data_IF_864807458651
#
_entry.id   IF_864807458651
#
_cell.length_a   1.000
_cell.length_b   1.000
_cell.length_c   1.000
_cell.angle_alpha   90.00
_cell.angle_beta   90.00
_cell.angle_gamma   90.00
#
_symmetry.space_group_name_H-M   'P 1'
#
loop_
_entity.id
_entity.type
_entity.pdbx_description
1 polymer ?
#
# COMPACT_ATOMS: atom_id res chain seq x y z
N UNK A 1 12.52 18.23 -12.99
CA UNK A 1 12.19 18.51 -14.69
C UNK A 1 10.74 18.21 -14.44
N UNK A 2 10.04 18.99 -15.14
CA UNK A 2 8.27 18.30 -15.70
C UNK A 2 8.32 18.29 -17.17
N UNK A 3 7.51 16.84 -17.20
CA UNK A 3 6.97 16.17 -18.19
C UNK A 3 5.41 16.29 -18.50
N UNK A 4 4.51 16.67 -19.29
CA UNK A 4 3.53 16.62 -19.48
C UNK A 4 3.21 15.64 -19.98
N UNK A 5 2.30 14.34 -19.29
CA UNK A 5 1.34 13.78 -20.09
C UNK A 5 0.22 13.22 -20.39
N UNK A 6 -0.22 14.67 -20.65
CA UNK A 6 -1.42 14.38 -21.54
C UNK A 6 -1.75 13.62 -23.02
N UNK A 7 -0.43 13.76 -23.35
CA UNK A 7 -0.40 13.54 -24.88
C UNK A 7 0.45 11.96 -25.12
N UNK A 8 1.09 11.83 -24.26
CA UNK A 8 1.98 10.15 -23.97
C UNK A 8 1.06 9.33 -23.98
N UNK A 9 1.35 8.51 -24.81
CA UNK A 9 1.15 7.05 -24.55
C UNK A 9 1.67 6.09 -23.24
N UNK A 10 1.71 5.44 -23.24
CA UNK A 10 2.57 4.54 -21.47
C UNK A 10 4.06 4.59 -21.87
N UNK A 11 4.14 3.68 -23.37
CA UNK A 11 5.66 3.86 -23.70
C UNK A 11 6.53 5.24 -23.85
N UNK A 12 6.03 5.84 -24.26
CA UNK A 12 6.47 6.97 -24.69
C UNK A 12 6.72 8.17 -23.32
N UNK A 13 5.66 7.91 -22.57
CA UNK A 13 5.75 8.46 -21.20
C UNK A 13 7.26 7.51 -20.30
N UNK A 14 7.19 6.79 -19.86
CA UNK A 14 8.41 5.62 -19.52
C UNK A 14 9.58 5.80 -20.39
N UNK A 15 9.71 6.05 -21.70
CA UNK A 15 10.53 6.39 -21.75
C UNK A 15 11.30 7.73 -21.91
N UNK A 16 10.93 8.57 -21.80
CA UNK A 16 10.42 10.14 -21.37
C UNK A 16 11.32 10.05 -19.82
N UNK A 17 10.89 9.30 -18.82
CA UNK A 17 11.13 8.84 -17.24
C UNK A 17 12.74 8.82 -17.34
N UNK A 18 13.05 7.25 -18.30
CA UNK A 18 14.02 7.09 -18.20
C UNK A 18 15.47 7.72 -18.98
N UNK A 19 14.74 8.84 -19.49
CA UNK A 19 15.60 10.18 -20.38
C UNK A 19 16.04 10.81 -19.20
N UNK A 20 14.99 11.04 -18.18
CA UNK A 20 15.23 12.18 -17.48
C UNK A 20 16.42 12.06 -16.60
N UNK A 21 16.70 13.21 -16.25
CA UNK A 21 17.66 13.67 -15.01
C UNK A 21 16.86 13.47 -13.86
N UNK A 22 17.50 13.51 -12.65
CA UNK A 22 17.17 14.05 -10.87
C UNK A 22 15.80 13.48 -11.11
N UNK A 23 14.83 14.77 -10.26
CA UNK A 23 13.73 14.76 -9.76
C UNK A 23 12.96 15.12 -11.09
N UNK A 24 11.94 14.35 -11.28
CA UNK A 24 10.76 14.36 -12.14
C UNK A 24 9.40 15.03 -11.06
N UNK A 25 8.39 15.87 -12.38
CA UNK A 25 7.27 16.24 -12.22
C UNK A 25 6.36 15.73 -13.37
N UNK A 26 5.29 14.76 -13.30
CA UNK A 26 4.27 14.54 -14.75
C UNK A 26 3.01 15.31 -13.86
N UNK A 27 3.18 16.41 -14.91
CA UNK A 27 1.92 16.78 -15.17
C UNK A 27 0.59 16.56 -15.81
N UNK A 28 -0.86 16.67 -15.61
CA UNK A 28 -1.91 16.48 -16.29
C UNK A 28 -1.94 14.77 -16.64
N UNK A 29 -1.36 14.12 -15.51
CA UNK A 29 -2.04 12.71 -15.89
C UNK A 29 -3.19 12.22 -15.77
N UNK A 30 -3.96 11.35 -16.61
CA UNK A 30 -5.30 11.16 -17.24
C UNK A 30 -5.18 9.71 -17.01
N UNK A 31 -4.88 8.50 -16.18
CA UNK A 31 -5.23 7.08 -17.00
C UNK A 31 -4.05 6.52 -17.72
N UNK A 32 -3.12 7.31 -18.23
CA UNK A 32 -1.72 6.49 -18.08
C UNK A 32 -0.87 5.54 -17.62
N UNK A 33 -1.06 4.25 -17.85
CA UNK A 33 -0.80 2.45 -17.23
C UNK A 33 0.53 1.90 -17.09
N UNK A 34 0.61 2.03 -16.21
CA UNK A 34 2.55 1.58 -16.13
C UNK A 34 3.51 2.01 -15.96
N UNK A 35 2.96 3.70 -15.28
CA UNK A 35 3.94 4.44 -15.36
C UNK A 35 5.31 4.07 -14.46
N UNK A 36 6.12 4.10 -14.57
CA UNK A 36 7.68 4.02 -13.87
C UNK A 36 7.46 2.60 -13.04
N UNK A 37 7.08 1.30 -14.54
CA UNK A 37 7.14 0.05 -14.34
C UNK A 37 8.69 0.09 -14.44
N UNK A 38 9.24 -1.17 -13.31
CA UNK A 38 10.52 -1.56 -13.02
C UNK A 38 11.82 -0.57 -12.85
N UNK A 39 11.71 0.56 -12.73
CA UNK A 39 12.06 1.88 -12.39
C UNK A 39 13.03 1.13 -10.93
N UNK A 40 14.06 2.19 -11.06
CA UNK A 40 15.23 2.33 -9.98
C UNK A 40 15.66 3.72 -10.24
N UNK A 41 16.34 4.22 -8.78
CA UNK A 41 16.88 5.32 -8.77
C UNK A 41 16.00 6.60 -9.20
N UNK A 42 14.85 6.85 -8.95
CA UNK A 42 14.31 8.36 -9.50
C UNK A 42 13.24 8.65 -8.28
N UNK A 43 12.51 9.67 -8.18
CA UNK A 43 11.91 10.61 -7.36
C UNK A 43 10.83 11.43 -8.80
N UNK A 44 9.85 10.37 -8.31
CA UNK A 44 9.06 11.05 -9.48
C UNK A 44 7.56 11.27 -8.59
N UNK A 45 7.30 12.73 -8.61
CA UNK A 45 5.61 13.21 -8.27
C UNK A 45 5.21 13.28 -9.14
N UNK A 46 3.81 13.26 -9.01
CA UNK A 46 2.59 12.99 -10.14
C UNK A 46 1.20 13.46 -9.96
N UNK A 47 1.03 14.52 -10.79
CA UNK A 47 -0.25 15.27 -10.48
C UNK A 47 -1.11 14.82 -11.61
N UNK A 48 -2.65 14.62 -11.25
CA UNK A 48 -3.38 14.14 -11.93
C UNK A 48 -3.68 12.74 -11.34
N UNK A 49 -4.26 11.63 -11.95
CA UNK A 49 -4.58 10.33 -11.40
C UNK A 49 -3.71 9.48 -12.91
N UNK A 50 -2.92 8.81 -12.13
CA UNK A 50 -2.35 7.69 -12.85
C UNK A 50 -2.87 6.36 -12.90
N UNK A 51 -3.51 6.01 -14.28
CA UNK A 51 -3.87 4.86 -14.50
C UNK A 51 -3.51 3.29 -13.87
N UNK A 52 -3.66 2.33 -14.56
CA UNK A 52 -3.45 1.11 -13.52
C UNK A 52 -1.90 0.44 -13.55
N UNK A 53 -1.31 -0.19 -12.77
CA UNK A 53 -0.05 -0.64 -12.31
C UNK A 53 0.77 0.01 -12.36
N UNK A 54 0.36 1.32 -11.58
CA UNK A 54 1.60 2.65 -11.23
C UNK A 54 2.57 1.84 -10.59
N UNK A 55 3.95 2.02 -11.26
CA UNK A 55 5.20 1.25 -9.88
C UNK A 55 5.43 -0.07 -10.74
N UNK A 56 4.56 -0.96 -11.74
CA UNK A 56 4.53 -2.05 -11.70
C UNK A 56 6.35 -2.76 -11.30
N UNK A 57 6.29 -3.66 -10.95
CA UNK A 57 8.07 -4.86 -10.76
C UNK A 57 8.76 -3.19 -10.08
N UNK A 58 8.68 -2.09 -9.53
CA UNK A 58 9.59 -1.31 -9.18
C UNK A 58 10.57 -1.32 -7.89
N UNK A 59 11.71 -0.76 -8.58
CA UNK A 59 12.96 -1.51 -7.90
C UNK A 59 13.91 -0.66 -7.41
N UNK A 60 13.44 0.11 -6.61
CA UNK A 60 14.20 0.83 -5.60
C UNK A 60 13.97 3.13 -5.69
N UNK A 61 12.74 3.41 -7.46
CA UNK A 61 12.15 4.10 -7.26
C UNK A 61 11.33 4.66 -6.20
N UNK A 62 10.88 6.13 -6.03
CA UNK A 62 10.04 6.81 -5.50
C UNK A 62 9.28 7.58 -5.81
N UNK A 63 7.59 7.11 -5.79
CA UNK A 63 6.95 7.91 -6.55
C UNK A 63 6.05 8.66 -5.76
N UNK A 64 5.57 9.60 -5.49
CA UNK A 64 4.20 10.61 -5.29
C UNK A 64 3.30 10.86 -5.88
N UNK A 65 2.34 10.95 -5.63
CA UNK A 65 0.63 11.05 -5.97
C UNK A 65 0.00 12.00 -5.40
N UNK A 66 -0.07 13.05 -6.07
CA UNK A 66 -0.49 14.20 -4.89
C UNK A 66 -2.11 13.99 -5.28
N UNK A 67 -3.05 13.04 -5.94
CA UNK A 67 -4.27 13.16 -5.99
C UNK A 67 -4.83 11.14 -5.58
N UNK A 68 -5.65 10.83 -6.32
CA UNK A 68 -6.24 9.14 -6.40
C UNK A 68 -5.10 8.44 -7.30
N UNK A 69 -4.97 7.34 -7.35
CA UNK A 69 -4.26 6.51 -8.35
C UNK A 69 -5.36 4.98 -8.62
N UNK A 70 -4.84 4.36 -9.96
CA UNK A 70 -6.55 3.53 -10.14
C UNK A 70 -5.74 2.18 -9.57
N UNK A 71 -6.21 1.11 -10.24
CA UNK A 71 -5.59 -0.63 -9.81
C UNK A 71 -4.37 -0.95 -9.54
N UNK A 72 -3.73 -1.78 -9.17
CA UNK A 72 -2.57 -2.62 -8.93
C UNK A 72 -1.70 -1.91 -8.92
N UNK A 73 -1.27 -0.94 -8.21
CA UNK A 73 -0.50 -0.10 -7.56
C UNK A 73 0.26 -1.21 -6.92
N UNK A 74 1.58 -0.70 -7.31
CA UNK A 74 2.57 -1.49 -6.13
C UNK A 74 2.70 -3.00 -7.09
N UNK A 75 1.82 -3.34 -8.05
CA UNK A 75 2.17 -4.72 -8.71
C UNK A 75 3.48 -5.55 -8.73
N UNK A 76 3.44 -6.30 -8.16
CA UNK A 76 5.02 -7.29 -8.06
C UNK A 76 6.15 -6.27 -7.49
N UNK A 77 6.17 -5.19 -6.73
CA UNK A 77 6.82 -3.98 -6.19
C UNK A 77 7.97 -4.88 -5.86
N UNK A 78 9.03 -5.00 -5.81
CA UNK A 78 10.29 -5.25 -4.94
C UNK A 78 11.34 -4.69 -4.70
N UNK A 79 10.86 -3.10 -4.55
CA UNK A 79 11.99 -2.23 -3.43
C UNK A 79 11.23 -0.74 -4.02
N UNK A 80 11.65 0.19 -3.08
CA UNK A 80 11.18 1.36 -3.21
C UNK A 80 10.04 1.98 -2.31
N UNK A 81 9.18 3.04 -2.91
CA UNK A 81 8.18 3.47 -1.91
C UNK A 81 7.33 4.41 -2.95
N UNK A 82 6.07 3.72 -3.01
CA UNK A 82 4.79 4.68 -3.47
C UNK A 82 4.01 5.47 -2.21
N UNK A 83 3.77 6.65 -2.30
CA UNK A 83 3.40 7.80 -1.58
C UNK A 83 1.77 7.97 -2.81
N UNK A 84 0.41 7.83 -2.16
CA UNK A 84 -0.62 8.18 -2.76
C UNK A 84 -1.56 8.86 -1.69
N UNK A 85 -1.28 10.39 -2.04
CA UNK A 85 -2.66 11.39 -1.12
C UNK A 85 -4.18 11.24 -1.17
N UNK A 86 -4.24 10.52 -1.94
CA UNK A 86 -6.07 9.92 -1.97
C UNK A 86 -6.20 8.54 -2.25
N UNK A 87 -6.75 8.27 -2.42
CA UNK A 87 -7.19 6.70 -2.71
C UNK A 87 -6.54 6.12 -3.84
N UNK A 88 -6.42 4.59 -3.63
CA UNK A 88 -6.04 4.16 -4.70
C UNK A 88 -7.18 2.74 -4.90
N UNK A 89 -7.53 2.29 -6.40
CA UNK A 89 -8.13 1.26 -6.74
C UNK A 89 -8.10 -0.60 -6.24
N UNK A 90 -8.47 -1.30 -7.00
CA UNK A 90 -7.93 -2.51 -6.31
C UNK A 90 -7.10 -3.32 -6.40
N UNK A 91 -6.03 -4.21 -5.86
CA UNK A 91 -5.39 -5.28 -6.06
C UNK A 91 -4.62 -4.44 -6.12
N UNK A 92 -4.09 -3.62 -5.32
CA UNK A 92 -2.90 -2.41 -4.91
C UNK A 92 -2.26 -3.49 -4.18
N UNK A 93 -0.90 -3.75 -4.15
CA UNK A 93 0.31 -4.24 -3.73
C UNK A 93 0.40 -5.86 -4.07
N UNK A 94 -0.15 -6.07 -5.44
CA UNK A 94 -0.63 -7.69 -5.83
C UNK A 94 0.64 -8.18 -5.77
N UNK A 95 0.98 -10.04 -5.06
CA UNK A 95 2.24 -9.83 -5.16
C UNK A 95 3.27 -9.22 -4.86
N UNK A 96 3.80 -8.03 -3.97
CA UNK A 96 4.54 -7.36 -3.81
C UNK A 96 5.41 -7.93 -3.22
N UNK A 97 6.80 -8.15 -3.31
CA UNK A 97 7.70 -8.66 -2.52
C UNK A 97 8.88 -7.67 -1.85
N UNK A 98 8.43 -6.39 -1.31
CA UNK A 98 9.49 -5.62 -0.95
C UNK A 98 8.89 -3.78 -1.33
N UNK A 99 9.56 -3.30 -0.19
CA UNK A 99 9.31 -1.82 -0.69
C UNK A 99 8.20 -1.42 0.49
N UNK A 100 7.88 -0.20 -0.30
CA UNK A 100 6.62 0.43 0.80
C UNK A 100 5.69 1.32 -0.06
N UNK A 101 4.42 1.06 0.61
CA UNK A 101 3.42 2.14 -0.08
C UNK A 101 2.08 2.54 0.83
N UNK A 102 2.63 3.69 0.93
CA UNK A 102 1.84 4.20 2.00
C UNK A 102 0.52 5.15 1.23
N UNK A 103 -0.81 5.09 1.70
CA UNK A 103 -2.00 5.10 0.58
C UNK A 103 -2.85 6.00 2.34
N UNK A 104 -2.84 8.11 2.03
CA UNK A 104 -3.92 8.52 2.46
C UNK A 104 -5.33 8.22 2.67
N UNK A 105 -5.61 7.85 2.15
CA UNK A 105 -7.11 7.24 1.72
C UNK A 105 -7.54 6.15 2.23
N UNK A 106 -8.51 5.23 1.32
CA UNK A 106 -8.73 4.07 1.17
C UNK A 106 -8.07 3.10 0.19
N UNK A 107 -7.89 2.05 -0.04
CA UNK A 107 -8.07 1.03 -0.76
C UNK A 107 -8.84 0.10 -1.52
N UNK A 108 -9.28 -0.35 -2.53
CA UNK A 108 -9.92 -1.30 -3.18
C UNK A 108 -9.97 -2.62 -2.72
N UNK A 109 -10.82 -3.31 -3.32
CA UNK A 109 -10.76 -4.85 -3.08
C UNK A 109 -9.29 -5.50 -3.39
N UNK A 110 -9.14 -6.66 -2.58
CA UNK A 110 -7.96 -7.12 -2.68
C UNK A 110 -6.54 -6.98 -2.36
N UNK A 111 -6.56 -5.30 -2.07
CA UNK A 111 -5.35 -5.12 -1.68
C UNK A 111 -4.49 -5.74 -0.94
N UNK A 112 -3.04 -5.95 -0.99
CA UNK A 112 -2.06 -7.15 -0.59
C UNK A 112 -2.31 -8.38 -0.75
N UNK A 113 -2.95 -8.51 -1.90
CA UNK A 113 -2.82 -9.67 -2.62
C UNK A 113 -1.90 -10.95 -3.07
N UNK A 114 -1.61 -11.70 -2.09
CA UNK A 114 -0.26 -12.67 -2.49
C UNK A 114 1.06 -12.06 -2.38
N UNK A 115 0.52 -11.49 -1.66
CA UNK A 115 1.94 -9.90 -0.89
C UNK A 115 2.74 -10.96 -0.18
N UNK A 116 3.96 -11.21 -0.50
CA UNK A 116 5.16 -12.58 0.02
C UNK A 116 6.48 -10.92 0.33
N UNK A 117 7.01 -11.58 1.53
CA UNK A 117 8.49 -11.26 1.65
C UNK A 117 9.23 -12.55 1.18
N UNK A 118 10.36 -11.86 0.35
CA UNK A 118 11.33 -12.25 -0.85
C UNK A 118 12.41 -11.53 0.51
N UNK A 119 13.36 -13.32 0.53
CA UNK A 119 14.67 -13.24 1.31
C UNK A 119 14.69 -12.25 2.55
N UNK A 120 15.31 -11.06 2.31
CA UNK A 120 15.03 -9.90 3.87
C UNK A 120 13.97 -8.90 3.68
N UNK A 121 13.86 -8.78 2.32
CA UNK A 121 12.84 -7.54 2.21
C UNK A 121 11.46 -8.13 2.80
N UNK A 122 11.05 -7.50 3.37
CA UNK A 122 9.48 -7.68 4.04
C UNK A 122 8.27 -5.94 3.22
N UNK A 123 7.65 -6.82 2.36
CA UNK A 123 6.69 -5.57 1.64
C UNK A 123 6.09 -4.65 2.81
N UNK A 124 5.79 -3.64 2.81
CA UNK A 124 4.60 -3.08 3.80
C UNK A 124 3.69 -1.92 3.22
N UNK A 125 2.38 -2.30 3.58
CA UNK A 125 1.81 -1.43 3.38
C UNK A 125 0.57 -0.88 4.33
N UNK A 126 0.52 0.85 4.45
CA UNK A 126 0.05 1.59 5.19
C UNK A 126 -1.32 2.24 4.55
N UNK A 127 -2.65 2.20 4.93
CA UNK A 127 -3.70 2.61 4.42
C UNK A 127 -4.27 3.33 5.28
N UNK A 128 -4.66 4.61 5.23
CA UNK A 128 -5.26 5.38 6.20
C UNK A 128 -6.40 5.47 5.97
N UNK A 129 -6.90 5.24 5.59
CA UNK A 129 -8.45 5.06 5.10
C UNK A 129 -8.77 3.45 5.57
N UNK A 130 -9.91 3.19 5.10
CA UNK A 130 -10.46 1.92 4.97
C UNK A 130 -9.46 0.81 3.49
N UNK A 131 -10.18 -0.45 3.26
CA UNK A 131 -9.68 -0.81 2.81
C UNK A 131 -10.94 -2.39 2.25
N UNK A 132 -11.21 -2.31 1.03
CA UNK A 132 -12.09 -3.19 0.34
C UNK A 132 -12.34 -4.96 0.79
N UNK A 133 -12.86 -5.58 0.42
CA UNK A 133 -13.07 -7.14 0.55
C UNK A 133 -11.92 -7.71 0.16
N UNK A 134 -11.55 -9.07 0.28
CA UNK A 134 -10.14 -9.68 0.35
C UNK A 134 -9.16 -8.99 0.77
N UNK A 135 -9.21 -8.14 1.75
CA UNK A 135 -7.62 -7.50 2.24
C UNK A 135 -6.58 -8.80 2.06
N UNK A 136 -5.40 -8.80 1.85
CA UNK A 136 -4.72 -9.83 2.44
C UNK A 136 -5.08 -11.08 1.91
N UNK A 137 -5.62 -11.04 0.79
CA UNK A 137 -6.55 -12.13 0.26
C UNK A 137 -4.82 -13.35 -0.44
N UNK A 138 -4.46 -14.77 0.09
CA UNK A 138 -3.35 -15.35 0.00
C UNK A 138 -1.51 -14.76 0.29
N UNK A 139 -2.39 -14.19 1.24
CA UNK A 139 -1.03 -13.02 1.92
C UNK A 139 0.24 -14.67 2.02
N UNK A 140 1.45 -14.15 1.82
CA UNK A 140 2.11 -14.91 2.49
C UNK A 140 4.08 -14.63 2.85
N UNK A 141 3.30 -13.09 3.43
CA UNK A 141 4.34 -12.51 4.30
C UNK A 141 4.21 -11.05 3.90
N UNK A 142 4.87 -10.16 4.22
CA UNK A 142 5.21 -8.95 4.65
C UNK A 142 4.20 -8.23 6.03
N UNK A 143 4.09 -6.92 5.43
CA UNK A 143 2.63 -6.28 6.73
C UNK A 143 1.70 -5.22 6.03
N UNK A 144 0.57 -5.49 6.14
CA UNK A 144 -0.29 -4.28 6.07
C UNK A 144 -1.19 -3.86 7.13
N UNK A 145 -1.02 -2.61 7.43
CA UNK A 145 -1.65 -1.87 8.62
C UNK A 145 -2.68 -1.03 8.12
N UNK A 146 -4.38 -0.89 8.19
CA UNK A 146 -5.44 -0.19 8.11
C UNK A 146 -5.60 0.52 9.31
N UNK A 147 -5.62 1.80 9.12
CA UNK A 147 -5.87 2.81 9.99
C UNK A 147 -7.31 3.42 10.84
N UNK A 148 -8.28 3.12 9.51
CA UNK A 148 -9.39 3.46 9.69
C UNK A 148 -9.69 5.04 10.03
N UNK A 149 -8.51 6.29 9.35
CA UNK A 149 -8.82 7.32 10.40
C UNK A 149 -9.93 8.23 10.02
N UNK A 150 -10.65 8.03 8.97
CA UNK A 150 -11.66 8.59 8.04
C UNK A 150 -12.96 7.74 8.39
N UNK A 151 -12.89 6.82 9.16
CA UNK A 151 -13.94 5.71 8.89
C UNK A 151 -15.08 6.19 9.47
N UNK A 152 -15.00 6.82 10.93
CA UNK A 152 -15.95 6.88 11.58
C UNK A 152 -16.70 5.54 12.56
N UNK A 153 -18.30 5.38 11.98
CA UNK A 153 -18.78 4.22 12.47
C UNK A 153 -18.66 3.15 11.69
N UNK A 154 -18.14 3.39 10.03
CA UNK A 154 -17.99 2.32 9.03
C UNK A 154 -17.03 0.97 9.82
N UNK A 155 -16.93 0.07 9.45
CA UNK A 155 -16.25 -0.74 9.14
C UNK A 155 -14.83 -0.76 8.13
N UNK A 156 -13.45 -0.55 9.06
CA UNK A 156 -12.31 0.02 8.25
C UNK A 156 -11.89 -1.18 7.23
N UNK A 157 -12.59 -2.69 7.07
CA UNK A 157 -12.51 -3.72 5.99
C UNK A 157 -13.97 -4.43 6.01
N UNK A 158 -13.97 -4.68 4.40
CA UNK A 158 -14.60 -5.08 4.03
C UNK A 158 -14.79 -6.60 4.09
N UNK A 159 -15.59 -7.46 3.32
CA UNK A 159 -15.78 -8.84 3.44
C UNK A 159 -14.91 -9.61 3.09
N UNK A 160 -14.07 -10.72 3.83
CA UNK A 160 -13.41 -11.78 3.97
C UNK A 160 -12.03 -11.64 3.60
N UNK A 161 -11.65 -10.69 4.74
CA UNK A 161 -10.49 -10.68 5.24
C UNK A 161 -9.72 -11.50 5.11
N UNK A 162 -8.39 -11.53 4.82
CA UNK A 162 -7.66 -12.90 5.16
C UNK A 162 -7.37 -14.23 4.38
N UNK A 163 -8.38 -14.00 3.35
CA UNK A 163 -8.62 -15.34 3.23
C UNK A 163 -7.87 -16.23 2.15
N UNK A 164 -7.07 -17.51 2.62
CA UNK A 164 -5.94 -18.17 2.70
C UNK A 164 -4.34 -17.55 2.74
N UNK A 165 -4.79 -16.16 3.93
CA UNK A 165 -3.35 -15.90 4.33
C UNK A 165 -2.82 -17.38 5.16
N UNK A 166 -1.13 -17.25 4.71
CA UNK A 166 -0.41 -18.43 5.27
C UNK A 166 0.78 -17.53 5.39
N UNK A 167 0.91 -16.57 5.71
CA UNK A 167 2.65 -15.61 6.06
C UNK A 167 1.92 -14.18 6.15
N UNK A 168 3.12 -14.09 6.95
CA UNK A 168 3.00 -12.12 6.81
C UNK A 168 1.89 -11.89 8.23
N UNK A 169 1.72 -10.38 8.48
CA UNK A 169 0.78 -10.12 9.61
C UNK A 169 -0.36 -8.84 8.94
N UNK A 170 -1.05 -8.59 9.89
CA UNK A 170 -1.96 -7.67 9.29
C UNK A 170 -2.38 -6.55 10.55
N UNK A 171 -2.37 -5.68 10.87
CA UNK A 171 -2.50 -4.91 11.76
C UNK A 171 -3.76 -3.86 11.54
N UNK A 172 -4.65 -3.89 12.56
CA UNK A 172 -6.30 -2.87 12.09
C UNK A 172 -6.37 -2.36 13.58
N UNK A 173 -6.29 -0.79 13.02
CA UNK A 173 -6.61 0.22 14.23
C UNK A 173 -8.41 -0.16 14.25
N UNK A 174 -8.71 -1.53 15.28
CA UNK A 174 -10.38 -1.43 15.46
C UNK A 174 -9.92 -2.91 16.46
N UNK A 175 -10.61 -2.92 17.32
CA UNK A 175 -11.26 -4.19 17.85
C UNK A 175 -11.78 -5.20 17.10
N UNK A 176 -12.31 -4.82 16.07
CA UNK A 176 -12.55 -6.11 15.17
C UNK A 176 -14.00 -7.08 15.33
N UNK A 177 -14.34 -6.61 16.02
CA UNK A 177 -15.64 -7.43 17.00
C UNK A 177 -16.96 -8.05 15.68
N UNK A 178 -16.78 -6.23 14.92
CA UNK A 178 -17.60 -6.65 13.82
C UNK A 178 -17.32 -7.17 11.97
N UNK A 179 -15.54 -7.55 12.30
CA UNK A 179 -15.12 -8.33 11.36
C UNK A 179 -15.23 -9.67 11.57
N UNK A 180 -15.36 -11.07 10.52
CA UNK A 180 -15.41 -12.05 10.38
C UNK A 180 -13.94 -12.74 9.98
N UNK A 181 -13.49 -13.17 10.72
CA UNK A 181 -11.70 -13.86 9.81
C UNK A 181 -12.01 -15.21 9.49
N UNK A 182 -11.37 -15.78 8.33
CA UNK A 182 -11.30 -17.07 8.37
C UNK A 182 -10.80 -18.15 9.08
N UNK A 183 -10.99 -19.24 9.42
CA UNK A 183 -10.65 -20.23 10.50
C UNK A 183 -8.52 -20.79 10.55
N UNK A 184 -8.27 -20.41 9.44
CA UNK A 184 -7.09 -20.23 9.58
C UNK A 184 -6.06 -19.12 9.75
N UNK A 185 -6.30 -17.96 10.60
CA UNK A 185 -5.88 -17.10 11.19
C UNK A 185 -6.30 -16.79 12.79
N UNK A 186 -5.61 -16.54 13.91
CA UNK A 186 -5.61 -15.73 14.59
C UNK A 186 -5.53 -14.38 14.59
N UNK A 187 -7.15 -13.72 14.76
CA UNK A 187 -6.96 -12.29 15.18
C UNK A 187 -7.05 -12.00 16.88
N UNK A 188 -6.10 -11.34 17.41
CA UNK A 188 -6.06 -10.95 18.58
C UNK A 188 -5.83 -9.39 18.64
N UNK A 189 -6.03 -9.04 19.78
CA UNK A 189 -5.90 -7.51 20.10
C UNK A 189 -4.04 -7.33 20.68
N UNK A 190 -3.81 -6.49 19.90
CA UNK A 190 -1.64 -6.10 20.03
C UNK A 190 -1.55 -5.68 21.50
N UNK A 191 -0.71 -6.18 21.13
CA UNK A 191 -0.34 -5.87 22.42
C UNK A 191 1.32 -4.74 22.28
N UNK A 192 2.50 -4.59 23.34
CA UNK A 192 3.24 -3.27 23.26
C UNK A 192 4.55 -4.14 22.21
N UNK A 193 4.91 -5.42 22.24
CA UNK A 193 5.80 -5.98 21.08
C UNK A 193 5.39 -6.04 19.43
N UNK A 194 3.61 -5.67 19.48
CA UNK A 194 3.02 -6.10 18.27
C UNK A 194 3.34 -4.75 17.91
N UNK A 195 3.03 -3.75 18.74
CA UNK A 195 2.85 -2.01 17.87
C UNK A 195 4.60 -1.73 18.06
N UNK A 196 5.35 -2.07 18.38
CA UNK A 196 6.59 -2.10 18.54
C UNK A 196 6.94 -2.47 16.70
N UNK A 197 7.30 -3.33 16.66
CA UNK A 197 7.01 -3.98 15.05
C UNK A 197 6.41 -2.42 14.07
N UNK A 198 5.46 -2.32 14.31
CA UNK A 198 4.65 -1.27 13.33
C UNK A 198 5.09 0.28 13.62
N UNK A 199 5.51 0.74 14.37
CA UNK A 199 6.11 1.57 15.09
C UNK A 199 6.75 2.82 13.62
N UNK A 200 7.68 2.50 13.85
CA UNK A 200 8.23 3.03 12.62
C UNK A 200 7.48 3.22 11.33
N UNK A 201 6.83 2.45 10.65
CA UNK A 201 6.18 2.38 9.89
C UNK A 201 4.81 3.59 10.45
N UNK A 202 3.89 3.63 10.87
CA UNK A 202 3.63 3.96 11.40
C UNK A 202 3.77 5.85 11.61
N UNK A 203 5.20 6.10 12.34
CA UNK A 203 5.88 7.11 12.45
C UNK A 203 6.12 8.05 11.10
N UNK A 204 6.59 7.10 9.72
CA UNK A 204 6.75 7.22 8.70
C UNK A 204 5.46 7.82 7.92
N UNK A 205 4.40 6.87 7.99
CA UNK A 205 2.87 7.28 7.73
C UNK A 205 2.17 8.74 8.37
N UNK A 206 2.76 8.96 9.54
CA UNK A 206 2.59 10.52 10.07
C UNK A 206 3.01 11.51 9.46
N UNK A 207 4.76 11.34 9.58
CA UNK A 207 5.21 12.36 8.90
C UNK A 207 4.70 12.39 7.14
N UNK A 208 4.58 11.96 6.84
CA UNK A 208 4.50 12.00 5.11
C UNK A 208 3.08 12.87 5.13
N UNK A 209 2.00 12.45 6.08
CA UNK A 209 0.30 13.08 5.59
C UNK A 209 0.19 14.10 6.80
N UNK A 210 1.03 14.34 7.97
CA UNK A 210 0.79 15.28 8.61
C UNK A 210 0.00 14.74 9.69
N UNK A 211 -0.09 13.82 10.09
CA UNK A 211 -1.16 12.79 11.50
C UNK A 211 -0.22 12.57 13.12
N UNK A 212 -0.45 12.67 13.91
CA UNK A 212 0.17 12.49 14.94
C UNK A 212 0.38 11.00 15.62
N UNK A 213 1.09 10.16 15.65
CA UNK A 213 1.63 8.69 15.45
C UNK A 213 1.27 7.95 16.77
N UNK A 214 1.40 9.11 17.95
CA UNK A 214 1.03 8.93 19.86
C UNK A 214 -0.63 8.45 19.59
N UNK A 215 -1.29 9.56 18.91
CA UNK A 215 -2.75 9.52 18.53
C UNK A 215 -2.93 8.30 18.28
N UNK A 216 -2.60 7.58 17.03
CA UNK A 216 -2.30 6.49 16.30
C UNK A 216 -2.49 5.65 17.08
N UNK A 217 -1.26 5.33 17.76
CA UNK A 217 -0.85 4.09 18.42
C UNK A 217 -1.60 4.02 19.91
N UNK A 218 -1.94 5.07 20.04
CA UNK A 218 -2.81 5.03 21.60
C UNK A 218 -4.41 4.00 21.44
N UNK A 219 -4.90 3.89 20.34
CA UNK A 219 -5.74 3.46 19.78
C UNK A 219 -6.15 1.87 20.19
N UNK A 220 -6.67 1.23 20.47
CA UNK A 220 -6.88 0.26 20.12
C UNK A 220 -6.75 -1.03 18.87
N UNK A 221 -5.29 -1.81 18.50
CA UNK A 221 -5.05 -2.56 17.22
C UNK A 221 -5.59 -4.14 17.43
N UNK A 222 -6.06 -4.61 16.75
CA UNK A 222 -6.41 -6.03 16.81
C UNK A 222 -5.03 -6.42 15.55
N UNK A 223 -4.27 -7.25 15.64
CA UNK A 223 -3.32 -7.99 14.76
C UNK A 223 -3.56 -9.48 14.43
N UNK A 224 -3.44 -9.76 12.93
CA UNK A 224 -3.97 -10.98 12.76
C UNK A 224 -3.09 -11.57 12.09
N UNK A 225 -2.78 -12.90 12.21
CA UNK A 225 -1.12 -13.78 12.03
C UNK A 225 -2.14 -15.23 11.37
N UNK A 226 -1.43 -15.86 10.25
CA UNK A 226 -1.90 -17.05 10.04
C UNK A 226 -1.81 -18.36 11.43
N UNK A 227 -2.34 -19.12 11.30
CA UNK A 227 -2.63 -20.23 12.93
C UNK A 227 -1.19 -21.57 11.93
N UNK A 228 -0.90 -21.24 10.52
CA UNK A 228 0.17 -22.23 10.35
C UNK A 228 1.59 -22.04 10.77
N UNK A 229 1.75 -23.09 11.22
CA UNK A 229 2.82 -23.86 11.86
C UNK A 229 3.38 -24.81 10.31
N UNK A 230 3.73 -23.73 9.33
CA UNK A 230 4.49 -24.40 8.38
C UNK A 230 6.29 -24.35 8.02
#
# INVERSE_FOLDING_TARGET
MSINAKELDYRALNEALRKAAGEVTLEDCCGQRFIAAGMTNRHITISGIPGNALGAYLNGAMITVRGNAQDAVGDTMNEGKIVVHGNIGDAAGYAMRGGKILVKGNAGYRAGIHMKAYEDKIPVMVIGGGAGSFLGEYQAGGVIIVLGLEAGNRKIVGSFPCTGMHGGKMFLRSDCRDISFPSQVTARPADETDLAEIRADIAEFCETFGYDAGEILSAAFTVVTPDSKN
#
